data_IF_847905062327
#
_entry.id   IF_847905062327
#
_cell.length_a   1.000
_cell.length_b   1.000
_cell.length_c   1.000
_cell.angle_alpha   90.00
_cell.angle_beta   90.00
_cell.angle_gamma   90.00
#
_symmetry.space_group_name_H-M   'P 1'
#
loop_
_entity.id
_entity.type
_entity.pdbx_description
1 polymer ?
#
# COMPACT_ATOMS: atom_id res chain seq x y z
N UNK A 1 -14.43 -17.41 -1.58
CA UNK A 1 -15.71 -17.65 -0.85
C UNK A 1 -15.79 -17.32 0.37
N UNK A 2 -15.28 -17.62 1.53
CA UNK A 2 -15.15 -17.59 2.89
C UNK A 2 -14.84 -15.98 2.86
N UNK A 3 -14.00 -15.55 2.12
CA UNK A 3 -13.05 -14.00 2.81
C UNK A 3 -14.17 -13.48 1.97
N UNK A 4 -14.86 -13.24 1.13
CA UNK A 4 -15.66 -12.33 1.04
C UNK A 4 -17.27 -12.75 1.32
N UNK A 5 -17.74 -13.53 2.10
CA UNK A 5 -18.78 -13.59 2.68
C UNK A 5 -18.16 -12.84 4.55
N UNK A 6 -16.75 -13.06 4.65
CA UNK A 6 -16.82 -12.11 6.12
C UNK A 6 -17.03 -10.85 5.68
N UNK A 7 -16.65 -10.39 4.57
CA UNK A 7 -16.73 -8.64 4.05
C UNK A 7 -18.05 -8.67 3.95
N UNK A 8 -18.83 -9.09 3.34
CA UNK A 8 -20.23 -8.80 3.06
C UNK A 8 -20.84 -9.13 4.97
N UNK A 9 -20.20 -10.09 5.42
CA UNK A 9 -21.30 -9.41 6.53
C UNK A 9 -20.78 -8.71 7.68
N UNK A 10 -19.53 -7.93 7.15
CA UNK A 10 -18.96 -6.76 7.75
C UNK A 10 -19.84 -5.84 7.19
N UNK A 11 -19.97 -5.50 6.33
CA UNK A 11 -20.42 -4.58 4.93
C UNK A 11 -21.51 -4.23 5.75
N UNK A 12 -22.83 -5.71 5.98
CA UNK A 12 -24.40 -5.69 5.99
C UNK A 12 -24.82 -4.98 7.66
N UNK A 13 -23.30 -5.33 8.15
CA UNK A 13 -24.06 -5.48 9.63
C UNK A 13 -23.09 -3.98 10.24
N UNK A 14 -23.04 -2.96 8.95
CA UNK A 14 -21.97 -1.57 9.77
C UNK A 14 -20.69 -1.73 10.02
N UNK A 15 -19.92 -2.81 10.01
CA UNK A 15 -18.94 -2.75 10.65
C UNK A 15 -17.78 -2.47 9.98
N UNK A 16 -17.57 -1.18 9.26
CA UNK A 16 -16.51 -0.67 8.41
C UNK A 16 -15.57 -0.56 8.91
N UNK A 17 -15.79 0.05 10.55
CA UNK A 17 -14.59 0.46 11.62
C UNK A 17 -13.50 -0.92 11.33
N UNK A 18 -14.48 -2.03 12.06
CA UNK A 18 -13.25 -3.45 11.98
C UNK A 18 -13.21 -3.49 10.38
N UNK A 19 -13.85 -3.56 9.11
CA UNK A 19 -13.47 -3.65 7.89
C UNK A 19 -12.32 -2.99 7.77
N UNK A 20 -12.16 -1.59 7.60
CA UNK A 20 -10.90 -1.23 7.44
C UNK A 20 -9.64 -1.18 8.07
N UNK A 21 -10.02 -1.29 9.32
CA UNK A 21 -8.41 -2.39 10.36
C UNK A 21 -8.38 -3.51 9.96
N UNK A 22 -8.92 -4.57 9.25
CA UNK A 22 -8.63 -5.66 8.59
C UNK A 22 -8.07 -5.68 7.42
N UNK A 23 -8.53 -4.05 6.86
CA UNK A 23 -8.16 -4.03 5.57
C UNK A 23 -6.36 -3.58 5.70
N UNK A 24 -6.40 -2.87 6.19
CA UNK A 24 -4.83 -2.19 6.86
C UNK A 24 -3.88 -3.42 7.33
N UNK A 25 -4.58 -4.16 8.18
CA UNK A 25 -3.55 -5.04 8.66
C UNK A 25 -3.21 -6.19 7.57
N UNK A 26 -4.28 -6.89 6.83
CA UNK A 26 -3.77 -7.17 5.45
C UNK A 26 -3.19 -6.58 4.50
N UNK A 27 -2.86 -5.11 4.32
CA UNK A 27 -2.43 -4.66 3.51
C UNK A 27 -1.04 -4.03 4.43
N UNK A 28 -1.02 -4.16 4.87
CA UNK A 28 0.60 -4.11 6.07
C UNK A 28 1.23 -5.23 5.71
N UNK A 29 0.89 -6.14 6.14
CA UNK A 29 1.15 -8.04 6.13
C UNK A 29 1.60 -8.10 4.61
N UNK A 30 1.30 -7.32 3.54
CA UNK A 30 1.75 -7.48 1.98
C UNK A 30 2.50 -6.72 1.84
N UNK A 31 2.76 -5.38 2.19
CA UNK A 31 3.81 -4.77 2.32
C UNK A 31 5.05 -4.93 3.36
N UNK A 32 4.73 -5.76 4.35
CA UNK A 32 5.79 -6.13 5.05
C UNK A 32 6.66 -7.71 4.64
N UNK A 33 5.98 -8.33 3.67
CA UNK A 33 6.92 -9.28 3.29
C UNK A 33 7.06 -9.01 1.77
N UNK A 34 7.18 -8.46 1.18
CA UNK A 34 7.36 -7.75 -0.09
C UNK A 34 8.55 -6.88 -0.13
N UNK A 35 8.60 -5.79 0.96
CA UNK A 35 9.79 -5.56 1.71
C UNK A 35 11.06 -6.28 2.09
N UNK A 36 10.85 -7.33 2.90
CA UNK A 36 11.63 -8.16 3.61
C UNK A 36 11.99 -9.51 2.68
N UNK A 37 11.48 -9.78 1.45
CA UNK A 37 11.91 -11.17 1.08
C UNK A 37 12.41 -10.22 -0.65
N UNK A 38 12.18 -8.73 -1.10
CA UNK A 38 12.83 -8.40 -2.25
C UNK A 38 14.22 -7.97 -2.03
N UNK A 39 14.85 -8.19 -3.08
CA UNK A 39 15.81 -7.46 -3.38
C UNK A 39 15.97 -6.09 -4.36
N UNK A 40 16.31 -5.20 -3.95
CA UNK A 40 16.63 -4.00 -4.72
C UNK A 40 16.92 -3.94 -6.00
N UNK A 41 18.53 -4.44 -5.81
CA UNK A 41 18.62 -4.63 -7.33
C UNK A 41 18.44 -5.60 -8.62
N UNK A 42 17.80 -6.78 -7.71
CA UNK A 42 17.75 -8.31 -8.66
C UNK A 42 15.66 -8.26 -8.95
N UNK A 43 15.45 -7.25 -8.13
CA UNK A 43 14.09 -7.91 -7.92
C UNK A 43 13.04 -6.47 -8.56
N UNK A 44 13.60 -5.75 -9.43
CA UNK A 44 13.15 -4.95 -10.39
C UNK A 44 11.01 -4.89 -10.34
N UNK A 45 10.37 -6.07 -10.45
CA UNK A 45 9.09 -5.81 -10.44
C UNK A 45 8.25 -6.16 -8.84
N UNK A 46 9.17 -6.16 -8.12
CA UNK A 46 8.49 -6.11 -6.90
C UNK A 46 8.89 -4.74 -5.84
N UNK A 47 10.02 -3.97 -6.84
CA UNK A 47 9.70 -2.88 -6.26
C UNK A 47 9.24 -1.69 -7.24
N UNK A 48 9.06 -1.95 -8.44
CA UNK A 48 7.89 -1.14 -9.32
C UNK A 48 6.10 -1.31 -8.75
N UNK A 49 6.16 -2.40 -8.21
CA UNK A 49 4.73 -3.21 -7.77
C UNK A 49 4.43 -2.36 -6.23
N UNK A 50 5.93 -2.34 -5.32
CA UNK A 50 5.98 -1.71 -4.11
C UNK A 50 5.51 -0.05 -4.18
N UNK A 51 6.05 0.78 -5.13
CA UNK A 51 6.06 2.07 -5.50
C UNK A 51 4.52 2.22 -6.14
N UNK A 52 3.32 1.48 -6.80
CA UNK A 52 2.47 1.29 -6.43
C UNK A 52 1.64 1.32 -5.35
N UNK A 53 1.80 0.83 -4.88
CA UNK A 53 1.32 1.27 -3.22
C UNK A 53 1.08 2.00 -2.72
N UNK A 54 1.90 3.13 -2.64
CA UNK A 54 1.73 4.67 -2.46
C UNK A 54 -0.07 4.89 -2.82
N UNK A 55 -0.40 4.56 -4.16
CA UNK A 55 -1.87 5.36 -4.32
C UNK A 55 -2.80 4.19 -3.57
N UNK A 56 -2.59 2.91 -2.88
CA UNK A 56 -3.70 1.85 -2.56
C UNK A 56 -3.70 2.32 -0.76
N UNK A 57 -2.68 2.65 -0.24
CA UNK A 57 -2.00 3.76 1.07
C UNK A 57 -3.24 5.00 1.11
N UNK A 58 -3.03 5.78 0.05
CA UNK A 58 -4.05 6.60 0.29
C UNK A 58 -5.42 6.78 0.21
N UNK A 59 -5.96 5.54 -0.64
CA UNK A 59 -7.29 5.00 -1.18
C UNK A 59 -7.63 4.53 0.87
N UNK A 60 -6.56 3.49 1.39
CA UNK A 60 -6.87 2.63 2.72
C UNK A 60 -7.31 4.28 3.30
N UNK A 61 -6.22 5.20 3.67
CA UNK A 61 -6.47 6.45 4.75
C UNK A 61 -7.78 7.23 4.58
N UNK A 62 -8.01 7.83 3.39
CA UNK A 62 -9.14 7.74 3.02
C UNK A 62 -10.51 7.22 3.47
N UNK A 63 -10.55 5.61 3.73
CA UNK A 63 -11.17 4.72 4.25
C UNK A 63 -11.42 4.81 5.94
N UNK A 64 -10.18 4.73 5.99
CA UNK A 64 -9.87 4.96 7.35
C UNK A 64 -10.48 6.23 8.33
N UNK A 65 -10.24 7.13 7.29
CA UNK A 65 -10.54 8.82 7.75
C UNK A 65 -12.22 9.10 8.44
N UNK A 66 -13.04 7.79 7.60
CA UNK A 66 -14.91 7.90 7.40
C UNK A 66 -15.20 7.39 8.76
N UNK A 67 -14.00 6.82 9.66
CA UNK A 67 -14.46 6.09 10.98
C UNK A 67 -13.26 6.55 12.02
N UNK A 68 -12.58 7.35 11.78
CA UNK A 68 -11.72 8.27 12.84
C UNK A 68 -12.36 8.22 14.45
N UNK A 69 -13.40 8.44 14.49
CA UNK A 69 -14.43 8.73 15.48
C UNK A 69 -14.05 7.13 16.64
N UNK A 70 -13.96 6.05 15.63
CA UNK A 70 -13.46 4.91 16.69
C UNK A 70 -12.12 5.16 16.75
N UNK A 71 -11.47 5.04 18.10
CA UNK A 71 -10.36 4.99 18.90
C UNK A 71 -9.45 3.81 18.39
N UNK A 72 -9.43 2.91 18.08
CA UNK A 72 -8.78 1.95 17.35
C UNK A 72 -8.67 2.14 16.05
N UNK A 73 -9.57 2.34 15.36
CA UNK A 73 -9.42 3.20 14.02
C UNK A 73 -8.10 4.38 13.51
N UNK A 74 -8.38 5.26 14.89
CA UNK A 74 -7.76 6.57 14.96
C UNK A 74 -6.23 6.09 15.42
N UNK A 75 -5.97 5.11 16.20
CA UNK A 75 -5.01 4.64 16.62
C UNK A 75 -4.06 3.81 15.37
N UNK A 76 -4.95 2.74 14.12
CA UNK A 76 -4.49 2.89 13.21
C UNK A 76 -3.88 3.95 11.93
N UNK A 77 -4.79 4.53 12.05
CA UNK A 77 -4.88 5.38 11.01
C UNK A 77 -3.62 6.68 11.25
N UNK A 78 -3.06 6.69 12.82
CA UNK A 78 -1.55 7.30 13.70
C UNK A 78 -0.57 7.14 12.54
N UNK A 79 -0.65 5.00 12.82
CA UNK A 79 0.46 4.72 12.04
C UNK A 79 0.56 4.28 10.47
N UNK A 80 -0.24 4.46 9.77
CA UNK A 80 -0.72 4.33 8.78
C UNK A 80 -0.19 5.87 8.15
N UNK A 81 -0.76 7.13 8.75
CA UNK A 81 0.04 8.73 8.15
C UNK A 81 1.62 8.72 8.50
N UNK A 82 2.02 8.47 9.83
CA UNK A 82 3.73 8.21 9.44
C UNK A 82 4.45 7.21 8.17
N UNK A 83 3.56 6.56 7.73
CA UNK A 83 3.82 5.46 6.80
C UNK A 83 3.66 6.05 5.50
N UNK A 84 2.46 6.92 5.53
CA UNK A 84 2.17 8.00 4.21
C UNK A 84 3.46 8.86 3.98
N UNK A 85 4.06 9.83 5.01
CA UNK A 85 4.75 10.45 4.66
C UNK A 85 5.98 9.81 4.24
N UNK A 86 6.93 8.60 4.39
CA UNK A 86 7.72 8.42 4.20
C UNK A 86 7.41 7.77 2.48
N UNK A 87 5.89 7.23 2.05
CA UNK A 87 5.77 7.71 0.71
C UNK A 87 5.54 8.99 0.29
N UNK A 88 5.42 10.17 0.59
CA UNK A 88 5.48 11.32 -0.10
C UNK A 88 6.58 11.63 -0.15
N UNK A 89 7.40 11.64 0.77
CA UNK A 89 9.19 12.58 1.00
C UNK A 89 9.89 12.32 0.01
N UNK A 90 9.22 11.03 -1.33
CA UNK A 90 9.68 10.72 -2.16
C UNK A 90 9.94 11.85 -3.64
N UNK A 91 10.89 12.13 -4.27
CA UNK A 91 10.98 12.68 -5.42
C UNK A 91 10.45 12.25 -6.55
N UNK A 92 8.96 12.83 -7.00
CA UNK A 92 8.58 12.07 -8.35
C UNK A 92 9.45 12.36 -9.51
N UNK A 93 9.81 11.29 -10.21
CA UNK A 93 10.68 11.69 -11.60
C UNK A 93 9.31 12.13 -12.37
N UNK A 94 8.49 12.88 -12.76
CA UNK A 94 7.77 13.20 -13.47
C UNK A 94 8.23 12.03 -14.87
N UNK A 95 7.80 11.55 -15.66
CA UNK A 95 7.95 11.01 -16.80
C UNK A 95 7.38 11.91 -17.88
N UNK A 96 7.98 12.73 -18.35
CA UNK A 96 7.43 13.66 -19.50
C UNK A 96 7.04 12.74 -20.54
N UNK A 97 5.43 12.03 -20.43
CA UNK A 97 5.36 11.63 -21.63
C UNK A 97 3.71 11.37 -20.82
N UNK A 98 2.76 11.98 -20.18
CA UNK A 98 1.72 11.39 -19.60
C UNK A 98 0.46 11.48 -20.79
N UNK A 99 0.75 10.50 -21.75
CA UNK A 99 -0.25 9.71 -22.51
C UNK A 99 -0.65 8.61 -22.20
N UNK A 100 -2.03 7.99 -21.62
CA UNK A 100 -2.63 6.91 -21.95
C UNK A 100 -2.41 6.39 -23.53
N UNK A 101 -1.62 5.48 -23.79
CA UNK A 101 -1.29 5.23 -25.64
C UNK A 101 -1.46 3.42 -25.60
N UNK A 102 -2.28 3.01 -26.54
CA UNK A 102 -1.98 1.69 -26.49
C UNK A 102 -0.60 1.49 -27.31
N UNK A 103 -0.38 0.34 -26.98
CA UNK A 103 1.06 -0.22 -27.44
C UNK A 103 0.99 -1.71 -27.96
N UNK A 104 1.28 -1.70 -29.45
CA UNK A 104 0.86 -3.36 -29.74
C UNK A 104 2.36 -3.80 -29.23
N UNK A 105 2.45 -4.97 -28.85
CA UNK A 105 3.32 -6.18 -28.42
C UNK A 105 3.34 -7.28 -29.68
N UNK A 106 4.71 -7.42 -29.78
CA UNK A 106 5.33 -8.34 -31.14
C UNK A 106 4.14 -9.61 -31.41
N UNK A 107 4.19 -9.89 -30.35
CA UNK A 107 3.01 -11.27 -30.17
C UNK A 107 1.62 -10.63 -30.52
N UNK A 108 0.79 -9.13 -30.86
CA UNK A 108 -0.50 -9.22 -31.14
C UNK A 108 -1.24 -8.95 -30.36
N UNK A 109 -0.44 -8.89 -29.15
CA UNK A 109 -1.45 -7.88 -27.94
C UNK A 109 -1.53 -6.57 -27.88
N UNK A 110 -2.66 -6.02 -27.64
CA UNK A 110 -2.67 -4.79 -26.89
C UNK A 110 -2.49 -4.59 -25.84
N UNK A 111 -1.72 -4.20 -25.42
CA UNK A 111 -1.34 -3.40 -23.98
C UNK A 111 -1.22 -1.81 -23.92
N UNK A 112 -1.97 -1.53 -22.80
CA UNK A 112 -2.16 -0.17 -22.40
C UNK A 112 -0.39 0.58 -22.39
N UNK A 113 0.02 1.67 -22.95
CA UNK A 113 1.45 2.05 -22.50
C UNK A 113 1.54 3.36 -22.01
N UNK A 114 1.97 3.92 -21.11
CA UNK A 114 1.53 5.68 -20.08
C UNK A 114 0.86 5.14 -18.84
N UNK A 115 0.88 6.42 -18.46
CA UNK A 115 0.43 6.34 -16.91
C UNK A 115 1.66 7.16 -16.17
N UNK A 116 1.48 8.01 -15.08
CA UNK A 116 2.48 8.22 -14.32
C UNK A 116 3.59 7.14 -13.44
N UNK A 117 4.69 6.97 -13.97
CA UNK A 117 5.14 5.63 -13.00
C UNK A 117 5.70 6.33 -11.61
N UNK A 118 5.64 5.45 -11.08
CA UNK A 118 6.06 5.64 -9.08
C UNK A 118 7.03 4.97 -9.48
N UNK A 119 8.59 5.53 -9.10
CA UNK A 119 9.73 4.98 -9.00
C UNK A 119 10.27 5.04 -7.85
N UNK A 120 10.99 4.30 -6.76
CA UNK A 120 11.40 4.60 -5.57
C UNK A 120 12.88 4.09 -5.70
N UNK A 121 14.00 4.82 -5.14
CA UNK A 121 15.41 4.92 -4.68
C UNK A 121 15.69 3.43 -3.79
N UNK A 122 17.00 3.50 -3.60
CA UNK A 122 17.51 2.61 -2.62
C UNK A 122 17.27 2.70 -1.09
N UNK A 123 17.48 3.85 -1.29
CA UNK A 123 16.75 4.98 0.11
C UNK A 123 16.18 4.47 0.76
N UNK A 124 15.12 5.34 -0.22
CA UNK A 124 13.57 4.85 -0.18
C UNK A 124 12.73 3.87 -0.02
N UNK A 125 13.25 2.48 -0.95
CA UNK A 125 13.02 1.20 -0.51
C UNK A 125 13.17 0.66 0.87
N UNK A 126 14.65 0.91 1.94
CA UNK A 126 15.12 0.91 2.70
C UNK A 126 13.87 1.79 4.07
N UNK A 127 13.65 3.12 3.33
CA UNK A 127 13.06 3.77 4.60
C UNK A 127 11.88 2.92 4.75
N UNK A 128 10.95 2.99 3.41
CA UNK A 128 9.51 2.26 3.31
C UNK A 128 9.89 0.96 4.43
N UNK A 129 10.68 -0.10 4.03
CA UNK A 129 11.01 -1.13 4.91
C UNK A 129 11.02 -0.87 6.45
N UNK A 130 12.12 0.12 6.49
CA UNK A 130 12.50 0.55 8.41
C UNK A 130 11.43 0.42 8.84
N UNK A 131 10.17 1.34 8.47
CA UNK A 131 8.99 1.77 8.74
C UNK A 131 7.93 0.90 9.11
N UNK A 132 7.55 0.26 7.44
CA UNK A 132 7.13 -1.30 8.13
C UNK A 132 7.12 -2.05 9.18
N UNK A 133 9.04 -2.56 9.19
CA UNK A 133 8.82 -3.06 9.86
C UNK A 133 8.47 -2.52 11.84
N UNK A 134 9.16 -1.20 11.96
CA UNK A 134 8.32 -0.42 12.92
C UNK A 134 6.86 -0.91 13.17
N UNK A 135 6.53 -0.16 12.52
CA UNK A 135 4.76 -0.14 12.74
C UNK A 135 4.28 -1.88 12.95
N UNK A 136 4.66 -2.51 12.27
CA UNK A 136 4.70 -4.35 12.62
C UNK A 136 4.70 -4.72 14.36
N UNK A 137 6.20 -4.39 14.25
CA UNK A 137 6.72 -4.77 16.03
C UNK A 137 6.09 -3.98 16.92
N UNK A 138 5.61 -2.84 16.52
CA UNK A 138 4.52 -2.23 17.33
C UNK A 138 3.36 -2.93 18.03
N UNK A 139 2.56 -3.21 16.77
CA UNK A 139 1.73 -4.48 16.79
C UNK A 139 1.81 -5.62 17.32
N UNK A 140 2.64 -6.22 17.41
CA UNK A 140 2.93 -7.54 17.92
C UNK A 140 4.05 -7.45 19.80
N UNK A 141 4.32 -6.13 19.64
CA UNK A 141 4.72 -5.88 21.28
C UNK A 141 3.61 -5.33 22.00
N UNK A 142 2.61 -5.33 21.70
CA UNK A 142 1.64 -5.32 22.34
C UNK A 142 0.66 -6.20 23.17
N UNK A 143 1.18 -7.36 22.78
CA UNK A 143 0.88 -8.29 23.51
C UNK A 143 1.79 -9.46 23.67
N UNK A 144 2.56 -8.82 24.72
CA UNK A 144 3.71 -9.63 24.98
C UNK A 144 4.15 -8.82 26.97
#
# INVERSE_FOLDING_TARGET
TSYFSAIEYLEQNEQGDKLGIIAAAGWLETVYVVVNTTNYDKNKAAVERLADQKLTLDNLLAYLDKYKSNADVNEVLGWFNELEVVFASLPEKEDKGSGISFKKKDNGKMVLGGGSKITISKEQFNAIKQKVNEIRNNIVKIEA
#
